data_IF_025070791148
#
_entry.id   IF_025070791148
#
_cell.length_a   1.000
_cell.length_b   1.000
_cell.length_c   1.000
_cell.angle_alpha   90.00
_cell.angle_beta   90.00
_cell.angle_gamma   90.00
#
_symmetry.space_group_name_H-M   'P 1'
#
loop_
_entity.id
_entity.type
_entity.pdbx_description
1 polymer ?
#
# COMPACT_ATOMS: atom_id res chain seq x y z
N UNK A 1 14.24 6.11 -5.13
CA UNK A 1 14.24 6.44 -3.78
C UNK A 1 13.06 7.44 -3.21
N UNK A 2 11.90 7.52 -3.21
CA UNK A 2 11.29 9.19 -3.48
C UNK A 2 10.61 8.80 -2.22
N UNK A 3 9.81 7.81 -1.96
CA UNK A 3 8.29 7.68 -0.91
C UNK A 3 9.70 6.90 0.74
N UNK A 4 9.96 5.91 0.27
CA UNK A 4 10.30 5.06 1.52
C UNK A 4 12.22 4.87 1.83
N UNK A 5 12.86 5.20 0.63
CA UNK A 5 14.24 4.88 0.77
C UNK A 5 14.78 3.81 0.50
N UNK A 6 14.22 2.92 0.17
CA UNK A 6 14.41 1.49 -0.28
C UNK A 6 14.42 0.98 -1.26
N UNK A 7 14.95 0.04 -2.41
CA UNK A 7 14.82 -1.27 -3.22
C UNK A 7 13.97 -1.99 -3.04
N UNK A 8 12.85 -1.76 -4.31
CA UNK A 8 11.70 -2.57 -4.83
C UNK A 8 11.35 -3.55 -3.77
N UNK A 9 12.48 -4.20 -4.34
CA UNK A 9 12.73 -5.75 -3.55
C UNK A 9 12.79 -6.02 -1.98
N UNK A 10 13.09 -4.75 -1.49
CA UNK A 10 13.36 -4.82 -0.01
C UNK A 10 11.51 -4.14 0.42
N UNK A 11 10.41 -3.80 -0.08
CA UNK A 11 9.36 -2.87 0.57
C UNK A 11 8.54 -4.45 1.31
N UNK A 12 8.00 -3.83 2.57
CA UNK A 12 7.08 -4.69 3.31
C UNK A 12 6.01 -4.39 2.31
N UNK A 13 4.86 -5.65 2.59
CA UNK A 13 3.55 -5.80 1.83
C UNK A 13 2.81 -4.30 1.33
N UNK A 14 2.59 -3.26 3.34
CA UNK A 14 2.24 -2.20 3.30
C UNK A 14 2.94 -0.59 2.28
N UNK A 15 3.98 -1.29 2.29
CA UNK A 15 4.96 -0.11 1.89
C UNK A 15 4.70 0.05 -0.22
N UNK A 16 4.54 -1.81 -0.57
CA UNK A 16 4.26 -1.93 -1.90
C UNK A 16 2.98 -1.57 -2.30
N UNK A 17 1.72 -1.44 -1.45
CA UNK A 17 0.50 -1.37 -1.12
C UNK A 17 0.25 -0.09 -1.10
N UNK A 18 1.00 0.79 -0.62
CA UNK A 18 0.89 2.45 -0.98
C UNK A 18 1.51 2.57 -2.02
N UNK A 19 2.40 1.78 -2.98
CA UNK A 19 2.84 2.60 -4.06
C UNK A 19 1.72 2.48 -5.08
N UNK A 20 1.66 0.72 -5.16
CA UNK A 20 0.73 0.83 -6.09
C UNK A 20 -0.97 1.64 -6.03
N UNK A 21 -1.22 1.40 -4.70
CA UNK A 21 -2.91 2.68 -4.69
C UNK A 21 -2.54 3.91 -5.17
N UNK A 22 -1.15 4.47 -5.24
CA UNK A 22 -0.65 5.65 -5.99
C UNK A 22 -0.87 5.69 -7.63
N UNK A 23 -0.18 4.52 -7.95
CA UNK A 23 -0.19 4.48 -9.40
C UNK A 23 -1.61 4.78 -10.16
N UNK A 24 -2.79 4.39 -9.60
CA UNK A 24 -4.02 5.13 -10.09
C UNK A 24 -4.10 6.67 -10.12
N UNK A 25 -4.07 7.42 -8.80
CA UNK A 25 -3.97 8.63 -8.40
C UNK A 25 -2.08 8.76 -8.22
N UNK A 26 -1.53 9.64 -8.27
CA UNK A 26 -0.57 10.16 -8.02
C UNK A 26 -0.43 11.25 -6.94
N UNK A 27 -1.37 12.04 -6.92
CA UNK A 27 -1.38 13.13 -6.14
C UNK A 27 -2.95 13.13 -4.95
N UNK A 28 -3.95 12.39 -5.52
CA UNK A 28 -5.05 12.46 -4.50
C UNK A 28 -4.63 10.99 -3.63
N UNK A 29 -3.87 10.57 -3.94
CA UNK A 29 -3.56 9.24 -2.81
C UNK A 29 -1.82 9.12 -2.51
N UNK A 30 -1.27 10.69 -2.63
CA UNK A 30 0.18 11.12 -2.01
C UNK A 30 -0.18 10.97 -0.43
N UNK A 31 0.77 9.96 0.45
CA UNK A 31 0.66 10.13 1.40
C UNK A 31 1.33 10.91 1.95
N UNK A 32 2.23 12.05 1.42
CA UNK A 32 2.45 13.12 1.90
C UNK A 32 1.56 14.57 2.39
N UNK A 33 0.53 14.66 1.06
CA UNK A 33 -0.08 15.05 0.90
C UNK A 33 -1.92 15.13 1.43
N UNK A 34 -2.06 13.40 1.46
CA UNK A 34 -3.21 13.18 1.62
C UNK A 34 -3.44 11.53 2.52
N UNK A 35 -2.71 11.71 3.55
CA UNK A 35 -2.56 10.27 4.46
C UNK A 35 -3.61 9.60 4.44
N UNK A 36 -4.88 10.23 5.03
CA UNK A 36 -6.37 9.23 5.76
C UNK A 36 -6.42 8.37 3.81
N UNK A 37 -6.75 9.64 2.44
CA UNK A 37 -6.74 8.87 1.54
C UNK A 37 -5.72 8.10 0.88
N UNK A 38 -4.48 7.84 0.71
CA UNK A 38 -2.83 6.99 0.86
C UNK A 38 -3.93 5.88 1.86
N UNK A 39 -4.10 5.78 2.97
CA UNK A 39 -4.54 4.72 3.67
C UNK A 39 -5.32 3.96 3.77
N UNK A 40 -6.73 4.59 3.10
CA UNK A 40 -7.95 3.63 2.58
C UNK A 40 -7.40 3.06 1.23
N UNK A 41 -6.64 3.59 0.31
CA UNK A 41 -6.30 2.94 -0.65
C UNK A 41 -5.19 2.26 -0.63
N UNK A 42 -3.98 1.95 0.31
CA UNK A 42 -3.88 0.69 1.06
C UNK A 42 -4.14 0.14 1.03
N UNK A 43 -5.83 0.17 2.04
CA UNK A 43 -6.31 -1.01 2.46
C UNK A 43 -6.42 -1.82 1.02
N UNK A 44 -7.59 -0.98 0.24
CA UNK A 44 -8.05 -1.97 -0.84
C UNK A 44 -6.94 -2.32 -1.47
N UNK A 45 -5.51 -2.16 -1.67
CA UNK A 45 -4.80 -3.05 -2.28
C UNK A 45 -4.56 -4.36 -1.66
N UNK A 46 -3.99 -4.26 0.24
CA UNK A 46 -4.09 -5.36 1.03
C UNK A 46 -5.44 -6.15 0.77
N UNK A 47 -6.53 -5.65 1.04
CA UNK A 47 -7.66 -6.51 0.76
C UNK A 47 -7.54 -7.32 -0.59
N UNK A 48 -7.17 -6.93 -1.90
CA UNK A 48 -6.49 -7.40 -2.95
C UNK A 48 -5.79 -8.36 -2.96
N UNK A 49 -4.52 -8.16 -2.54
CA UNK A 49 -3.46 -9.22 -2.45
C UNK A 49 -4.09 -10.15 -1.36
N UNK A 50 -4.84 -10.03 -0.17
CA UNK A 50 -5.46 -10.89 0.85
C UNK A 50 -6.31 -11.85 -0.34
N UNK A 51 -6.77 -11.78 -0.81
CA UNK A 51 -8.64 -12.71 -2.19
C UNK A 51 -8.03 -13.26 -3.25
N UNK A 52 -6.36 -12.37 -3.73
CA UNK A 52 -5.41 -13.68 -4.41
C UNK A 52 -4.28 -14.41 -3.48
N UNK A 53 -4.86 -14.15 -2.53
CA UNK A 53 -3.83 -15.20 -2.26
C UNK A 53 -2.52 -14.87 -1.85
N UNK A 54 -1.74 -13.89 -1.71
CA UNK A 54 -0.31 -13.00 -1.72
C UNK A 54 -0.67 -13.15 -0.14
N UNK A 55 -1.62 -12.51 0.70
CA UNK A 55 -1.36 -12.10 2.47
C UNK A 55 -2.34 -13.33 2.90
N UNK A 56 -2.17 -13.69 4.36
CA UNK A 56 -3.34 -14.36 4.68
C UNK A 56 -3.94 -13.16 5.34
N UNK A 57 -5.50 -13.87 6.16
CA UNK A 57 -6.04 -12.66 6.67
C UNK A 57 -5.91 -11.63 7.61
N UNK A 58 -5.12 -13.01 8.43
CA UNK A 58 -4.36 -12.15 9.52
C UNK A 58 -3.74 -11.18 8.71
N UNK A 59 -2.43 -11.83 8.08
CA UNK A 59 -1.67 -10.67 7.76
C UNK A 59 -2.08 -9.05 6.89
N UNK A 60 -3.25 -9.62 6.39
CA UNK A 60 -3.66 -8.11 6.13
C UNK A 60 -4.32 -7.71 6.86
N UNK A 61 -4.87 -7.92 7.82
CA UNK A 61 -5.44 -7.41 9.08
C UNK A 61 -4.68 -6.52 10.22
N UNK A 62 -3.26 -7.58 10.23
CA UNK A 62 -1.70 -6.94 10.96
C UNK A 62 -1.49 -5.26 9.97
N UNK A 63 -1.83 -5.58 8.52
CA UNK A 63 -1.06 -4.69 7.64
C UNK A 63 -2.45 -3.50 7.54
N UNK A 64 -3.20 -3.45 7.57
CA UNK A 64 -4.38 -2.69 7.52
C UNK A 64 -4.45 -1.05 9.24
#
# INVERSE_FOLDING_TARGET
NRFFGKASSHLTPPEAATLVGMLAANTSYNPRLYPDRSMQRRNIVLDRMQSQGFLSEEESEKYK
#
